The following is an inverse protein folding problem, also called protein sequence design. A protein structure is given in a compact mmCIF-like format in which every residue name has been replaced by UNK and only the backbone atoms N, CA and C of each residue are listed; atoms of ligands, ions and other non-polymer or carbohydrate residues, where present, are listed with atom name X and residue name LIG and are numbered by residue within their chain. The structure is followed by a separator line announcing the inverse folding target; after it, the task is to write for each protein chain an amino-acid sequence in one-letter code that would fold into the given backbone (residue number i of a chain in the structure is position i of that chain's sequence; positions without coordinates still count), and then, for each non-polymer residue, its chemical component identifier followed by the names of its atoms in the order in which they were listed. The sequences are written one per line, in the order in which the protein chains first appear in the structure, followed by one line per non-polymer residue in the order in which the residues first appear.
data_IF_946371051212
#
_entry.id   IF_946371051212
#
_cell.length_a   1.000
_cell.length_b   1.000
_cell.length_c   1.000
_cell.angle_alpha   90.00
_cell.angle_beta   90.00
_cell.angle_gamma   90.00
#
_symmetry.space_group_name_H-M   'P 1'
#
loop_
_entity.id
_entity.type
_entity.pdbx_description
1 polymer ?
#
# COMPACT_ATOMS: atom_id res chain seq x y z
N UNK A 1 40.45 29.20 -74.71
CA UNK A 1 41.88 28.77 -74.04
C UNK A 1 42.38 30.40 -72.79
N UNK A 2 41.50 31.42 -73.70
CA UNK A 2 41.95 32.79 -72.47
C UNK A 2 41.44 33.14 -71.45
N UNK A 3 40.42 32.32 -70.81
CA UNK A 3 40.17 32.07 -69.79
C UNK A 3 40.94 31.48 -68.70
N UNK A 4 41.17 30.25 -68.62
CA UNK A 4 42.18 30.02 -68.04
C UNK A 4 43.43 30.40 -67.42
N UNK A 5 44.06 31.27 -68.47
CA UNK A 5 45.50 31.89 -68.20
C UNK A 5 45.16 32.90 -67.56
N UNK A 6 43.84 34.01 -67.45
CA UNK A 6 44.19 34.77 -66.50
C UNK A 6 43.55 34.57 -65.11
N UNK A 7 42.76 33.72 -65.13
CA UNK A 7 42.49 32.66 -63.34
C UNK A 7 43.67 32.16 -62.93
N UNK A 8 44.90 31.62 -63.51
CA UNK A 8 45.94 30.98 -63.31
C UNK A 8 46.68 32.52 -62.73
N UNK A 9 46.86 33.53 -63.30
CA UNK A 9 47.57 34.76 -63.29
C UNK A 9 47.49 35.52 -62.14
N UNK A 10 45.79 35.44 -61.44
CA UNK A 10 45.59 36.27 -61.17
C UNK A 10 45.56 35.56 -59.22
N UNK A 11 46.20 34.14 -59.47
CA UNK A 11 46.04 33.12 -58.30
C UNK A 11 47.68 33.69 -57.59
N UNK A 12 48.52 33.52 -58.79
CA UNK A 12 50.12 33.06 -58.41
C UNK A 12 50.19 35.38 -57.66
N UNK A 13 49.67 35.69 -58.25
CA UNK A 13 49.83 37.48 -57.69
C UNK A 13 49.59 37.75 -55.82
N UNK A 14 48.61 37.26 -55.33
CA UNK A 14 48.31 37.42 -54.14
C UNK A 14 48.86 36.47 -53.48
N UNK A 15 49.87 36.14 -53.82
CA UNK A 15 50.54 34.70 -53.01
C UNK A 15 49.64 33.56 -52.09
N UNK A 16 48.27 33.87 -52.43
CA UNK A 16 47.14 32.88 -51.56
C UNK A 16 46.83 31.93 -52.96
N UNK A 17 46.93 30.98 -52.43
CA UNK A 17 46.08 30.15 -53.39
C UNK A 17 44.66 29.54 -53.12
N UNK A 18 44.08 29.88 -54.16
CA UNK A 18 42.91 29.82 -54.56
C UNK A 18 42.52 28.75 -55.40
N UNK A 19 41.66 27.88 -55.20
CA UNK A 19 40.82 27.42 -55.99
C UNK A 19 40.15 27.80 -57.29
N UNK A 20 40.37 27.54 -58.39
CA UNK A 20 39.41 27.34 -59.15
C UNK A 20 37.80 27.25 -59.39
N UNK A 21 36.93 27.12 -60.36
CA UNK A 21 36.08 26.71 -59.98
C UNK A 21 35.27 25.55 -60.60
N UNK A 22 36.66 24.40 -60.69
CA UNK A 22 36.78 22.97 -60.69
C UNK A 22 37.13 22.02 -59.34
N UNK A 23 38.35 23.12 -58.43
CA UNK A 23 38.81 23.22 -57.42
C UNK A 23 38.13 23.27 -56.63
N UNK A 24 37.21 24.46 -56.89
CA UNK A 24 35.93 24.52 -55.48
C UNK A 24 34.98 23.61 -55.34
N UNK A 25 34.63 23.48 -56.56
CA UNK A 25 33.51 22.08 -56.95
C UNK A 25 33.96 20.97 -56.19
N UNK A 26 35.02 20.57 -56.02
CA UNK A 26 35.92 19.29 -55.95
C UNK A 26 36.01 19.46 -54.23
N UNK A 27 36.12 20.54 -53.49
CA UNK A 27 35.97 20.85 -52.63
C UNK A 27 34.89 20.82 -51.75
N UNK A 28 33.57 21.03 -52.58
CA UNK A 28 32.64 21.17 -52.24
C UNK A 28 31.82 19.72 -51.81
N UNK A 29 32.21 18.77 -52.85
CA UNK A 29 31.63 17.08 -52.63
C UNK A 29 32.68 16.75 -51.76
N UNK A 30 34.34 17.15 -51.40
CA UNK A 30 34.49 16.42 -50.67
C UNK A 30 33.83 16.78 -49.18
N UNK A 31 33.58 17.65 -49.33
CA UNK A 31 33.29 18.07 -47.82
C UNK A 31 31.81 17.22 -47.48
N UNK A 32 31.18 17.57 -48.60
CA UNK A 32 29.19 16.46 -48.40
C UNK A 32 29.87 15.81 -48.21
N UNK A 33 31.19 14.81 -48.84
CA UNK A 33 31.23 13.32 -48.26
C UNK A 33 32.19 13.14 -46.88
N UNK A 34 32.27 14.16 -46.49
CA UNK A 34 32.83 14.07 -44.92
C UNK A 34 32.23 14.76 -43.75
N UNK A 35 31.25 15.69 -43.99
CA UNK A 35 30.61 16.50 -43.10
C UNK A 35 28.73 16.06 -43.67
N UNK A 36 27.99 15.25 -42.46
CA UNK A 36 27.07 15.59 -42.69
C UNK A 36 26.07 16.79 -42.77
N UNK A 37 25.24 16.81 -43.84
CA UNK A 37 24.64 17.90 -44.10
C UNK A 37 23.43 18.28 -42.91
N UNK A 38 23.14 19.26 -42.80
CA UNK A 38 22.16 19.64 -42.20
C UNK A 38 21.14 19.49 -42.78
N UNK A 39 20.22 19.04 -42.38
CA UNK A 39 18.44 19.05 -43.36
C UNK A 39 17.90 20.31 -42.12
N UNK A 40 16.87 20.58 -42.78
CA UNK A 40 16.35 21.54 -42.31
C UNK A 40 14.81 20.55 -41.34
N UNK A 41 15.04 21.25 -40.20
CA UNK A 41 14.37 20.40 -38.94
C UNK A 41 15.21 18.98 -38.47
N UNK A 42 16.19 18.79 -38.82
CA UNK A 42 16.87 17.66 -38.54
C UNK A 42 18.71 17.84 -37.50
N UNK A 43 18.73 17.71 -36.85
CA UNK A 43 20.08 18.10 -35.84
C UNK A 43 21.17 17.47 -37.14
N UNK A 44 22.25 18.14 -36.37
CA UNK A 44 23.63 17.47 -37.31
C UNK A 44 24.29 16.03 -37.20
N UNK A 45 23.91 15.02 -36.09
CA UNK A 45 22.98 13.92 -36.04
C UNK A 45 22.51 13.12 -36.43
N UNK A 46 22.91 12.54 -37.89
CA UNK A 46 22.10 11.30 -38.24
C UNK A 46 21.91 10.30 -36.89
N UNK A 47 21.20 10.56 -35.91
CA UNK A 47 21.37 9.31 -35.14
C UNK A 47 20.07 8.96 -35.51
N UNK A 48 20.36 8.11 -37.09
CA UNK A 48 18.90 7.39 -37.48
C UNK A 48 18.29 5.80 -36.38
N UNK A 49 17.72 6.48 -35.64
CA UNK A 49 17.28 5.54 -34.27
C UNK A 49 15.63 5.18 -34.93
N UNK A 50 16.00 4.21 -35.84
CA UNK A 50 14.82 3.28 -36.80
C UNK A 50 13.25 3.71 -36.00
N UNK A 51 12.48 3.55 -36.21
CA UNK A 51 11.31 3.41 -35.29
C UNK A 51 11.34 2.12 -34.96
N UNK A 52 11.86 1.10 -34.74
CA UNK A 52 11.81 0.07 -34.00
C UNK A 52 13.35 0.17 -33.09
N UNK A 53 14.19 0.95 -33.08
CA UNK A 53 15.48 1.04 -32.59
C UNK A 53 14.51 1.82 -30.58
N UNK A 54 13.61 3.24 -31.52
CA UNK A 54 13.20 3.96 -30.64
C UNK A 54 12.44 3.14 -29.71
N UNK A 55 11.80 2.10 -30.19
CA UNK A 55 10.08 1.33 -29.56
C UNK A 55 11.10 0.35 -28.75
N UNK A 56 12.09 -0.60 -29.35
CA UNK A 56 13.49 -1.53 -28.23
C UNK A 56 13.56 -0.21 -27.09
N UNK A 57 14.28 1.21 -27.18
CA UNK A 57 14.47 1.19 -25.95
C UNK A 57 13.18 2.13 -25.52
N UNK A 58 12.23 2.22 -25.68
CA UNK A 58 10.87 2.51 -24.75
C UNK A 58 10.30 1.55 -24.26
N UNK A 59 10.77 -0.04 -24.48
CA UNK A 59 10.43 -0.81 -24.27
C UNK A 59 11.19 -1.58 -22.81
N UNK A 60 12.62 -0.96 -23.01
CA UNK A 60 13.79 -0.95 -22.19
C UNK A 60 13.24 -0.13 -21.03
N UNK A 61 13.17 0.89 -21.17
CA UNK A 61 13.25 1.83 -19.96
C UNK A 61 11.47 2.03 -19.20
N UNK A 62 10.59 0.88 -19.91
CA UNK A 62 9.15 0.69 -19.65
C UNK A 62 9.50 0.34 -18.20
N UNK A 63 8.59 1.06 -17.20
CA UNK A 63 8.07 0.77 -15.62
C UNK A 63 6.95 0.44 -15.36
N UNK A 64 6.48 -0.60 -15.40
CA UNK A 64 4.78 -0.84 -15.29
C UNK A 64 4.25 0.30 -13.99
N UNK A 65 2.76 0.00 -14.25
CA UNK A 65 2.36 1.05 -13.11
C UNK A 65 2.51 0.23 -12.15
N UNK A 66 2.02 0.63 -10.73
CA UNK A 66 2.60 0.02 -9.39
C UNK A 66 1.97 1.08 -8.76
N UNK A 67 0.79 0.33 -7.69
CA UNK A 67 0.29 0.85 -6.54
C UNK A 67 0.71 0.72 -5.29
N UNK A 68 2.12 1.27 -4.67
CA UNK A 68 2.60 1.06 -3.68
C UNK A 68 2.22 0.62 -2.58
N UNK A 69 1.26 1.62 -2.11
CA UNK A 69 0.58 1.72 -0.81
C UNK A 69 -1.02 1.51 -1.20
N UNK A 70 -2.16 0.97 -0.42
CA UNK A 70 -3.29 1.60 -0.31
C UNK A 70 -3.70 1.59 1.29
N UNK A 71 -4.11 2.02 2.15
CA UNK A 71 -4.40 2.11 3.52
C UNK A 71 -5.82 2.73 3.85
N UNK A 72 -6.42 2.91 4.93
CA UNK A 72 -7.61 3.14 5.34
C UNK A 72 -7.00 3.88 7.22
N UNK A 73 -7.86 4.74 7.37
CA UNK A 73 -7.20 5.33 9.05
C UNK A 73 -8.30 4.61 9.93
N UNK A 74 -9.34 3.49 9.56
CA UNK A 74 -9.82 3.11 10.57
C UNK A 74 -9.65 1.60 10.67
N UNK A 75 -9.39 0.81 9.71
CA UNK A 75 -8.63 -0.53 9.73
C UNK A 75 -9.32 -1.66 10.32
N UNK A 76 -9.46 -1.25 11.83
CA UNK A 76 -10.21 -2.25 12.64
C UNK A 76 -11.29 -1.65 13.65
N UNK A 77 -12.57 -1.77 13.45
CA UNK A 77 -13.10 -1.04 14.68
C UNK A 77 -13.88 -1.92 15.37
N UNK A 78 -14.87 -2.16 16.56
CA UNK A 78 -15.52 -3.13 17.36
C UNK A 78 -16.67 -2.96 16.96
N UNK A 79 -16.99 -4.05 16.56
CA UNK A 79 -18.84 -4.55 15.82
C UNK A 79 -20.14 -4.02 16.60
N UNK A 80 -21.05 -3.13 16.22
CA UNK A 80 -21.97 -2.09 16.73
C UNK A 80 -21.32 -0.73 16.43
N UNK A 81 -20.33 -0.88 16.36
CA UNK A 81 -19.93 0.77 15.82
C UNK A 81 -20.39 1.35 14.92
N UNK A 82 -20.46 2.60 14.41
CA UNK A 82 -20.85 3.14 13.05
C UNK A 82 -19.87 3.66 12.94
N UNK A 83 -19.08 3.74 11.17
CA UNK A 83 -17.60 4.65 10.99
C UNK A 83 -18.53 5.81 9.77
N UNK A 84 -18.54 7.08 10.10
CA UNK A 84 -19.31 7.73 9.31
C UNK A 84 -18.17 8.53 8.37
N UNK A 85 -16.80 8.63 8.71
CA UNK A 85 -15.63 9.50 7.93
C UNK A 85 -14.53 8.17 7.86
N UNK A 86 -14.31 8.30 6.42
CA UNK A 86 -12.98 7.12 5.95
C UNK A 86 -11.67 7.77 5.31
N UNK A 87 -10.23 7.98 5.63
CA UNK A 87 -9.72 8.96 4.80
C UNK A 87 -8.77 7.75 4.27
N UNK A 88 -8.78 7.68 3.09
CA UNK A 88 -8.03 6.32 1.87
C UNK A 88 -7.17 7.02 1.86
N UNK A 89 -5.99 6.68 1.85
CA UNK A 89 -4.30 6.81 1.47
C UNK A 89 -3.57 6.19 0.44
N UNK A 90 -3.28 6.25 -0.82
CA UNK A 90 -2.10 5.84 -1.70
C UNK A 90 -1.26 5.93 -1.91
N UNK A 91 -0.23 5.48 -2.76
CA UNK A 91 0.78 5.99 -3.56
C UNK A 91 0.93 5.12 -4.39
N UNK A 92 1.43 5.79 -5.55
CA UNK A 92 2.08 4.95 -6.95
C UNK A 92 3.88 5.06 -6.96
N UNK A 93 4.32 4.44 -7.56
CA UNK A 93 5.67 4.32 -8.06
C UNK A 93 5.53 4.86 -9.15
N UNK A 94 4.76 5.83 -10.30
CA UNK A 94 4.49 6.54 -11.26
C UNK A 94 3.31 6.77 -11.75
N UNK A 95 2.65 8.20 -12.39
CA UNK A 95 1.31 9.02 -12.62
C UNK A 95 0.78 8.35 -13.59
N UNK A 96 -0.37 7.86 -12.95
CA UNK A 96 -0.84 6.55 -13.96
C UNK A 96 -1.77 7.89 -14.85
N UNK A 97 -1.82 6.82 -15.96
CA UNK A 97 -2.76 7.66 -17.39
C UNK A 97 -4.47 7.64 -16.72
N UNK A 98 -4.83 6.85 -15.76
CA UNK A 98 -6.10 6.78 -15.53
C UNK A 98 -6.16 6.16 -13.84
N UNK A 99 -7.28 6.28 -13.10
CA UNK A 99 -6.97 5.64 -11.55
C UNK A 99 -9.08 5.87 -11.04
N UNK A 100 -8.93 4.98 -10.36
CA UNK A 100 -10.87 4.40 -9.96
C UNK A 100 -10.52 4.03 -8.76
N UNK A 101 -11.46 4.50 -7.44
CA UNK A 101 -11.83 4.01 -6.55
C UNK A 101 -13.18 3.28 -6.76
N UNK A 102 -12.99 2.09 -6.33
CA UNK A 102 -14.40 1.08 -6.68
C UNK A 102 -14.28 1.41 -8.53
N UNK A 103 -15.62 2.04 -8.45
CA UNK A 103 -16.29 2.52 -9.66
C UNK A 103 -16.16 3.91 -10.41
N UNK A 104 -15.84 4.92 -8.58
CA UNK A 104 -15.39 6.00 -9.02
C UNK A 104 -14.62 6.72 -10.03
N UNK A 105 -14.21 7.75 -11.26
CA UNK A 105 -12.75 8.15 -11.74
C UNK A 105 -12.34 8.93 -10.70
N UNK A 106 -10.83 8.69 -10.26
CA UNK A 106 -9.96 9.74 -9.48
C UNK A 106 -9.20 10.63 -10.47
N UNK A 107 -9.48 12.09 -10.07
CA UNK A 107 -7.86 12.91 -10.43
C UNK A 107 -6.52 12.32 -10.23
N UNK A 108 -6.33 11.62 -11.11
CA UNK A 108 -4.95 10.85 -11.15
C UNK A 108 -3.60 11.40 -10.24
N UNK A 109 -3.77 13.31 -9.42
CA UNK A 109 -2.48 13.75 -9.17
C UNK A 109 -3.12 13.68 -7.29
N UNK A 110 -4.62 13.18 -7.16
CA UNK A 110 -4.81 12.69 -5.78
C UNK A 110 -3.60 11.56 -5.21
N UNK A 111 -3.62 11.73 -4.02
CA UNK A 111 -3.12 10.30 -3.25
C UNK A 111 -3.82 10.27 -1.91
N UNK A 112 -5.00 10.65 -1.87
CA UNK A 112 -5.74 10.59 -0.81
C UNK A 112 -6.86 11.19 -0.83
N UNK A 113 -8.19 10.23 0.09
CA UNK A 113 -10.03 10.59 -0.45
C UNK A 113 -10.35 10.62 0.83
N UNK A 114 -11.51 11.31 1.84
CA UNK A 114 -11.53 11.51 2.82
C UNK A 114 -13.50 11.39 2.25
N UNK A 115 -14.10 9.86 2.45
CA UNK A 115 -15.17 9.72 2.32
C UNK A 115 -16.25 10.14 3.77
N UNK A 116 -16.64 11.39 3.92
CA UNK A 116 -17.40 11.50 4.86
C UNK A 116 -19.05 11.36 4.69
N UNK A 117 -19.80 11.10 5.68
CA UNK A 117 -21.17 11.33 5.92
C UNK A 117 -21.49 9.60 5.96
N UNK A 118 -20.63 8.44 5.71
CA UNK A 118 -20.62 7.24 5.94
C UNK A 118 -21.55 6.69 6.77
N UNK A 119 -22.39 5.80 6.93
CA UNK A 119 -22.92 4.19 7.82
C UNK A 119 -22.31 3.15 7.92
N UNK A 120 -21.24 2.96 7.49
CA UNK A 120 -20.70 1.53 7.50
C UNK A 120 -20.59 1.23 8.86
N UNK A 121 -21.90 -0.33 9.02
CA UNK A 121 -21.80 -1.17 10.19
C UNK A 121 -21.51 -2.42 10.13
N UNK A 122 -20.79 -2.25 9.03
CA UNK A 122 -20.60 -4.18 8.38
C UNK A 122 -19.24 -3.95 7.87
N UNK A 123 -18.58 -4.94 7.72
CA UNK A 123 -17.08 -5.05 7.24
C UNK A 123 -17.30 -4.72 5.45
N UNK A 124 -16.26 -3.04 5.11
CA UNK A 124 -16.56 -2.88 3.89
C UNK A 124 -14.99 -2.56 3.14
N UNK A 125 -14.80 -3.36 1.87
CA UNK A 125 -13.65 -3.16 1.15
C UNK A 125 -13.89 -2.08 -0.14
N UNK A 126 -12.42 -1.04 -0.02
CA UNK A 126 -12.65 -0.42 -1.45
C UNK A 126 -11.43 -0.88 -2.09
N UNK A 127 -11.48 -0.85 -3.33
CA UNK A 127 -10.84 -1.16 -4.55
C UNK A 127 -10.18 0.21 -5.28
N UNK A 128 -8.89 0.34 -5.06
CA UNK A 128 -8.08 1.26 -5.56
C UNK A 128 -7.45 0.50 -7.17
N UNK A 129 -7.78 0.82 -8.45
CA UNK A 129 -7.11 0.87 -9.55
C UNK A 129 -6.18 1.88 -10.31
N UNK A 130 -5.49 1.38 -10.99
CA UNK A 130 -4.46 2.19 -11.77
C UNK A 130 -4.18 1.83 -13.48
N UNK A 131 -4.40 2.56 -14.17
CA UNK A 131 -4.16 2.16 -15.30
C UNK A 131 -2.97 3.00 -16.06
N UNK A 132 -1.96 2.30 -16.62
CA UNK A 132 -0.50 3.54 -17.15
C UNK A 132 -0.77 3.56 -18.77
N UNK A 133 0.06 3.97 -19.20
CA UNK A 133 0.10 4.57 -21.12
C UNK A 133 -0.17 3.71 -22.06
N UNK A 134 0.33 2.63 -21.36
CA UNK A 134 0.49 0.67 -22.03
C UNK A 134 -0.69 0.12 -21.53
N UNK A 135 -1.94 0.79 -20.92
CA UNK A 135 -3.04 0.60 -20.78
C UNK A 135 -3.13 -0.77 -20.14
N UNK A 136 -2.10 -0.99 -19.12
CA UNK A 136 -1.51 -1.73 -18.25
C UNK A 136 -2.48 -1.60 -16.41
N UNK A 137 -3.25 -2.33 -16.20
CA UNK A 137 -4.15 -2.17 -15.31
C UNK A 137 -3.69 -2.67 -13.93
N UNK A 138 -3.64 -2.39 -12.54
CA UNK A 138 -3.03 -2.70 -11.75
C UNK A 138 -4.35 -2.49 -10.32
N UNK A 139 -4.39 -3.40 -9.25
CA UNK A 139 -5.62 -3.26 -8.49
C UNK A 139 -4.77 -3.52 -6.89
N UNK A 140 -5.06 -2.69 -6.12
CA UNK A 140 -5.05 -3.05 -4.68
C UNK A 140 -6.49 -2.63 -3.71
N UNK A 141 -6.40 -3.38 -2.66
CA UNK A 141 -7.85 -3.15 -2.09
C UNK A 141 -7.37 -2.87 -0.55
N UNK A 142 -8.17 -2.20 0.27
CA UNK A 142 -8.25 -1.50 1.61
C UNK A 142 -9.58 -1.88 2.27
N UNK A 143 -9.64 -2.18 3.77
CA UNK A 143 -10.63 -2.51 4.44
C UNK A 143 -11.17 -2.36 5.50
N UNK A 144 -12.35 -1.79 5.70
CA UNK A 144 -12.54 -1.64 7.46
C UNK A 144 -13.19 -2.59 7.97
N UNK A 145 -12.54 -3.65 9.10
CA UNK A 145 -13.09 -4.69 9.51
C UNK A 145 -13.78 -4.49 10.86
N UNK A 146 -14.86 -5.09 10.75
CA UNK A 146 -15.61 -5.56 12.51
C UNK A 146 -15.10 -6.31 13.15
N UNK A 147 -14.98 -6.29 14.46
CA UNK A 147 -14.13 -7.49 14.91
C UNK A 147 -14.70 -6.86 16.54
N UNK A 148 -15.04 -8.22 17.22
CA UNK A 148 -15.31 -8.38 18.72
C UNK A 148 -14.59 -7.99 19.46
N UNK A 149 -14.65 -7.55 20.66
CA UNK A 149 -13.49 -7.70 21.37
C UNK A 149 -13.55 -9.07 22.07
N UNK A 150 -12.23 -9.28 22.89
CA UNK A 150 -12.23 -10.49 23.61
C UNK A 150 -11.33 -9.72 24.73
N UNK A 151 -11.62 -9.89 26.03
CA UNK A 151 -11.53 -9.34 27.44
C UNK A 151 -10.83 -10.11 28.20
N UNK A 152 -9.49 -10.02 29.03
CA UNK A 152 -8.57 -10.48 30.02
C UNK A 152 -8.43 -9.52 30.75
N UNK A 153 -7.83 -10.28 31.82
CA UNK A 153 -7.06 -9.21 33.19
C UNK A 153 -7.68 -10.24 34.03
N UNK A 154 -7.00 -9.41 35.28
CA UNK A 154 -7.23 -10.24 36.62
C UNK A 154 -8.34 -9.43 37.61
N UNK A 155 -8.37 -10.59 38.73
CA UNK A 155 -10.13 -9.60 39.41
C UNK A 155 -10.15 -10.71 40.76
N UNK A 156 -10.46 -10.13 41.47
CA UNK A 156 -11.31 -10.98 42.99
C UNK A 156 -12.23 -11.84 42.27
N UNK A 157 -11.82 -13.39 43.04
CA UNK A 157 -12.85 -14.06 42.62
C UNK A 157 -14.54 -13.65 42.75
N UNK A 158 -15.08 -13.86 41.41
CA UNK A 158 -16.49 -13.32 41.12
C UNK A 158 -17.40 -14.93 40.73
N UNK A 159 -18.41 -14.86 41.85
CA UNK A 159 -19.25 -16.35 41.59
C UNK A 159 -20.01 -15.78 40.24
N UNK A 160 -20.70 -14.57 39.69
CA UNK A 160 -21.33 -14.55 39.28
C UNK A 160 -20.90 -13.47 38.30
N UNK A 161 -19.64 -13.08 37.65
CA UNK A 161 -19.40 -12.29 36.25
C UNK A 161 -20.76 -12.01 35.57
N UNK A 162 -20.64 -10.58 35.25
CA UNK A 162 -21.46 -9.72 33.90
C UNK A 162 -21.20 -9.25 33.49
N UNK A 163 -21.75 -8.69 31.99
CA UNK A 163 -21.47 -7.50 31.38
C UNK A 163 -20.52 -6.26 32.18
N UNK A 164 -21.01 -6.05 33.23
CA UNK A 164 -20.14 -4.98 34.00
C UNK A 164 -19.12 -5.44 34.93
N UNK A 165 -18.89 -6.73 35.42
CA UNK A 165 -17.39 -6.99 35.00
C UNK A 165 -16.24 -7.16 34.04
N UNK A 166 -17.68 -7.79 33.07
CA UNK A 166 -16.33 -8.06 31.38
C UNK A 166 -15.97 -6.47 31.31
N UNK A 167 -16.56 -5.69 30.90
CA UNK A 167 -16.37 -4.22 30.73
C UNK A 167 -14.63 -3.76 31.25
N UNK A 168 -15.08 -4.03 32.62
CA UNK A 168 -13.64 -3.89 33.48
C UNK A 168 -12.40 -4.36 32.99
N UNK A 169 -12.53 -5.38 32.15
CA UNK A 169 -11.23 -6.29 32.21
C UNK A 169 -10.78 -5.73 30.53
N UNK A 170 -9.14 -5.68 30.30
CA UNK A 170 -8.59 -5.01 29.13
C UNK A 170 -9.16 -5.69 27.69
N UNK A 171 -9.26 -4.80 26.89
CA UNK A 171 -9.96 -5.09 26.39
C UNK A 171 -9.26 -5.26 24.41
N UNK A 172 -9.18 -6.15 23.61
CA UNK A 172 -8.53 -6.26 22.48
C UNK A 172 -9.53 -6.88 21.25
N UNK A 173 -9.97 -6.31 19.95
CA UNK A 173 -10.13 -6.34 18.94
C UNK A 173 -9.17 -7.82 17.77
N UNK A 174 -10.77 -8.88 18.05
CA UNK A 174 -9.95 -10.18 17.50
C UNK A 174 -10.93 -11.11 16.88
N UNK A 175 -10.21 -11.65 15.64
CA UNK A 175 -11.36 -12.30 14.79
C UNK A 175 -11.65 -13.68 15.41
N UNK A 176 -10.65 -14.16 16.46
CA UNK A 176 -11.18 -15.91 17.04
C UNK A 176 -10.65 -15.65 18.07
N UNK A 177 -10.38 -17.04 18.55
CA UNK A 177 -10.34 -16.97 19.86
C UNK A 177 -9.22 -16.64 20.57
N UNK A 178 -7.61 -16.93 19.43
CA UNK A 178 -6.65 -16.77 19.99
C UNK A 178 -6.00 -15.47 20.44
N UNK A 179 -5.14 -15.55 21.63
CA UNK A 179 -4.57 -14.49 22.14
C UNK A 179 -3.52 -14.83 23.25
N UNK A 180 -2.28 -13.92 22.72
CA UNK A 180 -1.28 -14.04 23.93
C UNK A 180 -1.26 -13.11 24.73
N UNK A 181 -1.30 -13.14 26.05
CA UNK A 181 -1.43 -11.74 26.80
C UNK A 181 -0.24 -11.62 28.13
N UNK A 182 -0.26 -10.87 28.92
CA UNK A 182 0.49 -11.16 30.10
C UNK A 182 -0.01 -10.54 31.15
N UNK A 183 0.12 -11.32 32.31
CA UNK A 183 -1.01 -10.22 33.44
C UNK A 183 -0.52 -10.58 34.96
N UNK A 184 -0.57 -9.78 36.03
CA UNK A 184 0.05 -9.83 37.13
C UNK A 184 -0.94 -10.22 37.94
N UNK A 185 -1.16 -11.77 38.63
CA UNK A 185 -2.60 -11.71 39.43
C UNK A 185 -1.72 -11.72 41.02
N UNK A 186 -2.38 -10.56 41.78
CA UNK A 186 -2.01 -10.65 43.23
C UNK A 186 -3.05 -11.32 43.67
N UNK A 187 -2.55 -10.88 45.35
CA UNK A 187 -3.20 -11.84 46.35
C UNK A 187 -4.64 -11.83 46.84
N UNK A 188 -5.26 -13.23 46.58
CA UNK A 188 -7.05 -13.69 46.07
C UNK A 188 -7.30 -13.05 44.80
N UNK A 189 -6.35 -13.02 43.95
CA UNK A 189 -6.75 -12.72 42.49
C UNK A 189 -6.51 -13.47 41.21
N UNK A 190 -7.69 -13.81 40.70
CA UNK A 190 -7.95 -14.68 39.66
C UNK A 190 -7.35 -14.07 37.84
N UNK A 191 -7.28 -14.93 36.68
CA UNK A 191 -6.89 -14.50 35.75
C UNK A 191 -7.90 -14.49 34.73
N UNK A 192 -8.77 -13.81 34.17
CA UNK A 192 -10.12 -14.00 33.63
C UNK A 192 -9.79 -13.94 31.96
N UNK A 193 -10.56 -15.00 31.03
CA UNK A 193 -10.60 -14.28 30.00
C UNK A 193 -11.77 -14.73 29.21
N UNK A 194 -12.48 -13.10 28.50
CA UNK A 194 -13.83 -13.82 28.41
C UNK A 194 -14.22 -13.34 26.61
N UNK A 195 -14.78 -14.23 25.79
CA UNK A 195 -14.78 -13.91 24.20
C UNK A 195 -16.29 -14.42 24.10
N UNK A 196 -16.74 -14.36 22.80
CA UNK A 196 -17.81 -14.65 21.66
C UNK A 196 -17.73 -16.09 21.83
N UNK A 197 -18.77 -17.07 22.69
CA UNK A 197 -18.93 -18.10 21.91
C UNK A 197 -19.05 -18.74 21.17
N UNK A 198 -19.29 -17.86 20.29
CA UNK A 198 -19.47 -18.83 18.74
C UNK A 198 -17.68 -18.79 18.00
N UNK A 199 -16.70 -18.14 19.04
CA UNK A 199 -15.33 -18.27 18.75
C UNK A 199 -14.98 -20.29 19.27
N UNK A 200 -15.71 -20.68 19.63
CA UNK A 200 -15.75 -22.00 20.13
C UNK A 200 -14.81 -22.05 21.82
N UNK A 201 -14.61 -23.47 22.17
CA UNK A 201 -14.10 -23.93 23.18
C UNK A 201 -12.73 -23.15 23.35
N UNK A 202 -11.97 -22.83 24.15
CA UNK A 202 -10.78 -22.14 24.61
C UNK A 202 -9.68 -23.23 25.13
N UNK A 203 -8.35 -23.35 24.66
CA UNK A 203 -7.49 -24.64 25.11
C UNK A 203 -6.47 -22.91 26.11
N UNK A 204 -5.93 -23.19 26.98
CA UNK A 204 -5.14 -22.39 27.62
C UNK A 204 -3.62 -22.71 28.03
N UNK A 205 -2.39 -21.98 28.03
CA UNK A 205 -1.03 -22.67 28.11
C UNK A 205 -0.48 -21.12 29.09
N UNK A 206 -0.29 -21.62 30.69
CA UNK A 206 -0.01 -20.97 31.34
C UNK A 206 1.22 -21.37 31.69
N UNK A 207 2.21 -20.46 31.27
CA UNK A 207 3.53 -20.19 31.55
C UNK A 207 4.21 -21.76 31.58
N UNK A 208 3.91 -22.05 29.82
CA UNK A 208 4.46 -23.56 29.21
C UNK A 208 3.56 -24.90 29.77
N UNK A 209 2.36 -24.68 30.87
CA UNK A 209 1.58 -25.70 30.91
C UNK A 209 0.14 -25.42 30.42
N UNK A 210 -0.48 -26.68 29.63
CA UNK A 210 -1.94 -26.41 28.94
C UNK A 210 -2.40 -26.75 30.44
N UNK A 211 -3.79 -25.84 30.59
CA UNK A 211 -4.57 -26.24 31.18
C UNK A 211 -4.43 -24.84 32.26
N UNK A 212 -5.95 -24.87 33.36
CA UNK A 212 -5.23 -24.12 35.02
C UNK A 212 -6.62 -23.14 34.26
N UNK A 213 -8.02 -23.32 33.76
CA UNK A 213 -9.25 -22.52 33.24
C UNK A 213 -9.99 -23.28 33.58
N UNK A 214 -11.32 -22.78 34.15
CA UNK A 214 -12.53 -23.30 33.85
C UNK A 214 -13.34 -22.21 33.46
N UNK A 215 -14.23 -22.60 32.25
CA UNK A 215 -15.22 -21.91 31.94
C UNK A 215 -16.37 -21.92 32.98
N UNK A 216 -16.79 -20.71 33.65
CA UNK A 216 -16.85 -20.24 34.71
C UNK A 216 -18.97 -19.81 34.93
N UNK A 217 -18.91 -19.25 33.73
CA UNK A 217 -20.23 -18.68 33.07
C UNK A 217 -20.41 -18.73 31.60
N UNK A 218 -21.33 -18.51 30.88
CA UNK A 218 -21.97 -18.08 29.61
C UNK A 218 -23.07 -16.67 29.60
N UNK A 219 -22.61 -15.82 28.96
CA UNK A 219 -23.53 -14.22 29.41
C UNK A 219 -23.91 -14.04 28.21
N UNK A 220 -25.28 -13.21 27.84
CA UNK A 220 -25.58 -12.11 27.30
C UNK A 220 -25.02 -10.91 27.14
N UNK A 221 -23.74 -10.89 26.42
CA UNK A 221 -22.60 -9.19 26.74
C UNK A 221 -23.22 -8.23 25.68
N UNK A 222 -23.27 -7.39 26.20
CA UNK A 222 -23.28 -5.85 25.39
C UNK A 222 -22.21 -5.52 25.40
N UNK A 223 -21.74 -4.77 24.68
CA UNK A 223 -19.99 -4.24 24.46
C UNK A 223 -20.62 -2.68 24.38
N UNK A 224 -19.62 -1.80 24.66
CA UNK A 224 -19.68 -0.12 25.06
C UNK A 224 -20.33 -0.18 23.64
N UNK A 225 -20.44 -0.49 22.48
CA UNK A 225 -20.84 0.13 21.14
C UNK A 225 -22.60 -0.34 20.98
N UNK A 226 -23.24 -1.10 22.14
CA UNK A 226 -24.21 -1.21 22.21
C UNK A 226 -24.72 -2.88 21.29
N UNK A 227 -23.52 -3.46 20.52
CA UNK A 227 -24.44 -4.69 20.36
C UNK A 227 -24.03 -5.73 21.50
N UNK A 228 -24.79 -6.65 21.15
CA UNK A 228 -25.09 -7.70 22.41
C UNK A 228 -24.68 -8.87 21.34
N UNK A 229 -24.36 -9.81 22.04
CA UNK A 229 -23.57 -11.11 21.46
C UNK A 229 -23.34 -12.43 22.97
N UNK A 230 -23.60 -13.50 22.94
CA UNK A 230 -23.39 -14.72 23.96
C UNK A 230 -21.63 -14.54 23.91
N UNK A 231 -20.98 -14.05 25.35
CA UNK A 231 -19.56 -14.32 25.98
C UNK A 231 -19.61 -15.43 26.83
N UNK A 232 -18.51 -16.61 26.14
CA UNK A 232 -18.13 -17.21 27.34
C UNK A 232 -17.23 -16.49 28.43
N UNK A 233 -16.92 -17.05 29.87
CA UNK A 233 -16.26 -16.04 30.96
C UNK A 233 -15.22 -17.46 31.23
N UNK A 234 -13.95 -17.01 30.53
CA UNK A 234 -13.17 -18.05 31.56
C UNK A 234 -12.35 -17.74 32.86
N UNK A 235 -12.03 -18.76 34.09
CA UNK A 235 -11.26 -18.53 34.98
C UNK A 235 -10.18 -19.08 35.57
N UNK A 236 -9.06 -18.64 36.01
CA UNK A 236 -7.87 -19.34 36.37
C UNK A 236 -8.57 -20.62 37.37
N UNK A 237 -8.46 -21.62 37.57
CA UNK A 237 -8.42 -22.47 38.64
C UNK A 237 -7.72 -22.09 39.70
N UNK A 238 -6.96 -21.34 39.86
CA UNK A 238 -5.79 -20.83 41.38
C UNK A 238 -5.92 -19.73 41.08
N UNK A 239 -5.80 -18.91 42.48
CA UNK A 239 -5.56 -17.52 42.73
C UNK A 239 -3.91 -17.52 42.26
N UNK A 240 -3.48 -16.28 42.79
CA UNK A 240 -2.11 -15.89 43.17
C UNK A 240 -0.85 -16.31 42.77
N UNK A 241 -1.61 -16.67 41.12
CA UNK A 241 -0.66 -16.76 39.92
C UNK A 241 0.84 -16.14 39.69
N UNK A 242 0.40 -14.80 40.47
CA UNK A 242 2.16 -14.05 40.12
C UNK A 242 1.88 -13.60 38.63
N UNK A 243 3.22 -13.04 37.95
CA UNK A 243 3.29 -13.01 36.39
C UNK A 243 3.52 -14.05 35.78
N UNK A 244 1.89 -14.08 35.09
CA UNK A 244 1.72 -15.25 34.08
C UNK A 244 1.31 -14.68 32.75
N UNK A 245 2.44 -14.94 31.74
CA UNK A 245 1.89 -15.21 30.01
C UNK A 245 0.61 -16.83 29.99
N UNK A 246 -0.03 -16.00 29.12
CA UNK A 246 -1.27 -16.71 28.93
C UNK A 246 -1.33 -16.94 27.59
N UNK A 247 -1.29 -18.29 26.69
CA UNK A 247 -1.81 -18.40 25.42
C UNK A 247 -2.87 -19.14 25.38
N UNK A 248 -3.88 -18.08 24.61
CA UNK A 248 -5.40 -19.11 24.14
C UNK A 248 -5.28 -19.45 23.10
N UNK A 249 -5.86 -20.66 22.59
CA UNK A 249 -5.78 -21.29 21.15
C UNK A 249 -7.13 -22.08 21.36
#
# INVERSE_FOLDING_TARGET
MAKRKATEAAVLEAGKKYLDQEGLAHLVQKNDERYVRQEEGKGLSKNDFTDEYKKIVDDLNYKPIAINSFTNNKNTVEIGSTVTDVTLTWAYNKKPKSAKLDNEVLDVNLTTKTLAGQSIKTNKTWTLSATDERDKTVTKTTAVTFLNGVYWGVAENTLNPDTGFVLKLTKGLQANKAKTFTVTAGEGQHIYYALPTRYGEVTFNVGGFDGGFTKVKTIEFTNASGHTESYDIYKSDNANLGKQTVVCK
#
